data_IF_559264941862
#
_entry.id   IF_559264941862
#
_cell.length_a   1.000
_cell.length_b   1.000
_cell.length_c   1.000
_cell.angle_alpha   90.00
_cell.angle_beta   90.00
_cell.angle_gamma   90.00
#
_symmetry.space_group_name_H-M   'P 1'
#
loop_
_entity.id
_entity.type
_entity.pdbx_description
1 polymer ?
#
# COMPACT_ATOMS: atom_id res chain seq x y z
N UNK A 1 -22.04 -26.25 38.35
CA UNK A 1 -22.49 -24.43 39.35
C UNK A 1 -21.31 -23.75 38.81
N UNK A 2 -22.01 -22.60 38.86
CA UNK A 2 -21.22 -21.53 38.16
C UNK A 2 -19.58 -21.64 38.11
N UNK A 3 -18.83 -20.76 37.44
CA UNK A 3 -19.14 -19.45 37.22
C UNK A 3 -18.15 -19.04 35.75
N UNK A 4 -18.54 -18.15 35.11
CA UNK A 4 -17.51 -17.37 33.75
C UNK A 4 -17.14 -16.32 34.50
N UNK A 5 -15.87 -16.21 34.47
CA UNK A 5 -15.28 -14.88 34.30
C UNK A 5 -14.24 -14.65 33.29
N UNK A 6 -14.04 -13.23 32.69
CA UNK A 6 -13.30 -12.71 31.59
C UNK A 6 -12.58 -12.12 32.67
N UNK A 7 -11.35 -11.87 32.39
CA UNK A 7 -10.51 -10.15 33.12
C UNK A 7 -9.57 -10.26 32.13
N UNK A 8 -9.52 -9.05 31.40
CA UNK A 8 -8.56 -8.73 30.90
C UNK A 8 -7.65 -7.65 31.62
N UNK A 9 -6.28 -7.79 31.47
CA UNK A 9 -5.47 -6.61 32.13
C UNK A 9 -3.94 -6.86 31.77
N UNK A 10 -3.82 -5.33 30.80
CA UNK A 10 -2.29 -5.03 30.26
C UNK A 10 -1.64 -4.28 31.39
N UNK A 11 -0.32 -5.08 30.78
CA UNK A 11 0.75 -4.17 32.00
C UNK A 11 1.57 -5.04 31.36
N UNK A 12 2.26 -4.25 30.33
CA UNK A 12 3.53 -4.65 29.96
C UNK A 12 4.44 -3.54 31.20
N UNK A 13 5.60 -4.44 31.27
CA UNK A 13 7.03 -3.81 31.70
C UNK A 13 7.82 -4.81 32.62
N UNK A 14 8.73 -5.32 32.11
CA UNK A 14 9.89 -6.04 33.43
C UNK A 14 10.95 -6.78 32.31
N UNK A 15 11.86 -6.52 31.58
CA UNK A 15 12.80 -7.27 31.11
C UNK A 15 13.18 -7.89 31.87
N UNK A 16 13.44 -9.16 31.32
CA UNK A 16 14.57 -10.59 31.65
C UNK A 16 15.59 -10.82 30.54
N UNK A 17 16.68 -10.04 30.99
CA UNK A 17 17.74 -9.72 30.04
C UNK A 17 18.52 -11.05 30.36
N UNK A 18 18.69 -12.70 29.33
CA UNK A 18 19.37 -13.40 29.19
C UNK A 18 19.87 -13.85 27.53
N UNK A 19 21.02 -13.38 27.36
CA UNK A 19 21.95 -13.90 26.53
C UNK A 19 21.99 -12.42 25.59
N UNK A 20 22.95 -11.57 25.14
CA UNK A 20 23.46 -11.12 24.05
C UNK A 20 23.87 -11.98 22.94
N UNK A 21 22.60 -12.60 22.41
CA UNK A 21 22.20 -12.16 20.80
C UNK A 21 22.17 -11.12 20.36
N UNK A 22 22.95 -10.18 19.86
CA UNK A 22 21.65 -9.31 19.15
C UNK A 22 20.66 -9.23 18.58
N UNK A 23 19.19 -9.21 19.46
CA UNK A 23 18.18 -9.30 18.92
C UNK A 23 17.68 -7.58 17.69
N UNK A 24 18.21 -8.02 16.32
CA UNK A 24 18.05 -7.17 15.43
C UNK A 24 16.13 -6.35 15.82
N UNK A 25 16.54 -4.98 16.52
CA UNK A 25 15.57 -4.17 16.89
C UNK A 25 14.10 -4.09 15.79
N UNK A 26 13.37 -4.67 16.10
CA UNK A 26 12.40 -4.68 14.88
C UNK A 26 12.08 -2.99 14.84
N UNK A 27 11.66 -2.56 13.34
CA UNK A 27 12.01 -1.80 12.69
C UNK A 27 10.62 -0.62 13.48
N UNK A 28 10.78 0.49 13.29
CA UNK A 28 9.57 1.40 14.08
C UNK A 28 8.66 2.17 13.42
N UNK A 29 7.39 2.10 13.24
CA UNK A 29 6.35 2.36 12.08
C UNK A 29 6.87 4.36 12.69
N UNK A 30 7.14 5.28 11.32
CA UNK A 30 7.58 6.74 11.77
C UNK A 30 6.65 6.99 10.84
N UNK A 31 5.04 6.47 10.16
CA UNK A 31 4.38 7.14 9.59
C UNK A 31 3.61 6.16 9.47
N UNK A 32 2.44 6.36 9.40
CA UNK A 32 0.92 5.62 9.17
C UNK A 32 -0.38 6.15 8.03
N UNK A 33 -0.92 5.90 7.01
CA UNK A 33 -1.48 7.12 6.19
C UNK A 33 -2.63 5.61 5.65
N UNK A 34 -3.90 6.55 5.84
CA UNK A 34 -5.15 5.21 5.18
C UNK A 34 -4.99 5.08 3.46
N UNK A 35 -4.89 4.10 3.41
CA UNK A 35 -5.13 3.61 1.82
C UNK A 35 -6.66 3.58 1.96
N UNK A 36 -6.95 4.14 1.06
CA UNK A 36 -8.33 4.13 -0.08
C UNK A 36 -8.46 4.58 -1.91
N UNK A 37 -8.83 4.01 -2.05
CA UNK A 37 -9.63 4.12 -3.74
C UNK A 37 -9.91 6.16 -3.99
N UNK A 38 -8.78 6.63 -4.75
CA UNK A 38 -8.92 7.76 -5.31
C UNK A 38 -9.52 7.54 -6.94
N UNK A 39 -10.12 8.93 -6.51
CA UNK A 39 -11.12 9.41 -7.95
C UNK A 39 -10.32 10.22 -8.67
N UNK A 40 -10.94 10.51 -10.05
CA UNK A 40 -10.57 11.85 -10.19
C UNK A 40 -11.79 12.93 -10.72
N UNK A 41 -11.77 13.74 -10.82
CA UNK A 41 -12.78 14.85 -11.06
C UNK A 41 -13.07 15.81 -12.47
N UNK A 42 -13.86 15.41 -12.93
CA UNK A 42 -15.15 14.50 -13.01
C UNK A 42 -14.69 13.16 -12.63
N UNK A 43 -15.30 12.19 -12.33
CA UNK A 43 -15.14 10.42 -12.81
C UNK A 43 -15.11 9.76 -14.33
N UNK A 44 -14.18 9.15 -14.21
CA UNK A 44 -14.19 8.38 -16.08
C UNK A 44 -14.25 6.92 -15.28
N UNK A 45 -14.11 6.31 -16.73
CA UNK A 45 -14.24 5.19 -16.57
C UNK A 45 -13.04 4.21 -16.03
N UNK A 46 -12.00 5.14 -15.48
CA UNK A 46 -10.39 4.83 -15.00
C UNK A 46 -10.62 4.84 -13.39
N UNK A 47 -10.84 5.95 -13.23
CA UNK A 47 -11.49 6.60 -11.91
C UNK A 47 -12.00 5.44 -11.05
N UNK A 48 -11.01 5.42 -9.82
CA UNK A 48 -12.05 4.72 -8.91
C UNK A 48 -11.66 3.13 -8.90
N UNK A 49 -10.05 3.19 -8.42
CA UNK A 49 -9.31 1.93 -7.88
C UNK A 49 -8.47 1.93 -6.57
N UNK A 50 -8.62 0.70 -5.87
CA UNK A 50 -7.30 0.67 -5.23
C UNK A 50 -5.79 -0.33 -6.04
N UNK A 51 -6.64 -1.23 -6.50
CA UNK A 51 -5.86 -2.21 -7.18
C UNK A 51 -6.52 -2.47 -8.63
N UNK A 52 -5.25 -2.83 -9.89
CA UNK A 52 -5.99 -3.16 -10.94
C UNK A 52 -5.02 -4.83 -11.11
N UNK A 53 -5.56 -5.71 -11.60
CA UNK A 53 -5.44 -6.90 -11.46
C UNK A 53 -6.44 -7.99 -12.79
N UNK A 54 -5.63 -7.23 -14.28
CA UNK A 54 -6.68 -7.51 -15.03
C UNK A 54 -6.76 -9.27 -15.92
N UNK A 55 -6.28 -9.63 -14.94
CA UNK A 55 -6.44 -11.31 -14.55
C UNK A 55 -7.46 -12.04 -14.28
N UNK A 56 -7.98 -11.10 -12.98
CA UNK A 56 -8.75 -11.49 -12.49
C UNK A 56 -10.50 -10.84 -12.63
N UNK A 57 -11.72 -11.54 -12.61
CA UNK A 57 -12.81 -11.06 -13.18
C UNK A 57 -13.80 -9.48 -13.21
N UNK A 58 -13.02 -8.97 -12.84
CA UNK A 58 -13.66 -7.31 -13.25
C UNK A 58 -12.15 -6.84 -13.18
N UNK A 59 -10.90 -7.10 -13.14
CA UNK A 59 -9.68 -6.13 -12.86
C UNK A 59 -9.69 -5.39 -11.78
N UNK A 60 -10.82 -4.86 -11.09
CA UNK A 60 -10.75 -3.81 -10.27
C UNK A 60 -11.39 -4.14 -8.88
N UNK A 61 -10.19 -3.86 -7.69
CA UNK A 61 -10.62 -3.76 -6.59
C UNK A 61 -10.68 -3.02 -5.49
N UNK A 62 -11.21 -2.53 -4.61
CA UNK A 62 -11.24 -1.73 -3.95
C UNK A 62 -10.75 -2.12 -2.85
N UNK A 63 -10.36 -1.05 -2.23
CA UNK A 63 -9.57 -1.20 0.08
C UNK A 63 -11.84 -1.51 0.59
N UNK A 64 -12.07 -2.18 1.26
CA UNK A 64 -13.28 -2.36 1.96
C UNK A 64 -12.57 -3.06 3.77
N UNK A 65 -12.91 -2.19 4.30
CA UNK A 65 -13.28 -0.69 4.42
C UNK A 65 -11.88 0.31 4.04
N UNK A 66 -11.07 -0.17 4.73
CA UNK A 66 -9.65 0.94 4.47
C UNK A 66 -8.71 0.05 4.71
N UNK A 67 -7.53 0.29 3.71
CA UNK A 67 -6.39 -0.15 3.73
C UNK A 67 -5.59 0.86 4.61
N UNK A 68 -4.03 0.20 4.92
CA UNK A 68 -3.69 1.15 5.63
C UNK A 68 -1.89 1.22 5.20
N UNK A 69 -1.13 2.04 4.77
CA UNK A 69 0.27 2.05 4.75
C UNK A 69 1.11 2.60 5.38
N UNK A 70 2.04 1.92 6.16
CA UNK A 70 3.15 2.28 7.03
C UNK A 70 4.22 2.62 6.15
N UNK A 71 5.03 3.46 7.18
CA UNK A 71 6.39 3.70 6.23
C UNK A 71 7.02 3.07 7.62
N UNK A 72 8.50 2.76 7.87
CA UNK A 72 9.37 2.39 8.90
C UNK A 72 10.88 3.60 8.95
N UNK A 73 11.03 3.54 10.04
CA UNK A 73 12.37 4.15 10.37
C UNK A 73 13.45 3.69 9.38
N UNK A 74 13.56 2.01 8.91
CA UNK A 74 14.51 1.68 8.17
C UNK A 74 14.42 1.82 6.69
N UNK A 75 13.15 2.28 6.58
CA UNK A 75 13.45 2.75 4.82
C UNK A 75 12.21 1.38 4.54
N UNK A 76 11.93 1.21 5.39
CA UNK A 76 10.78 -0.12 4.94
C UNK A 76 9.06 0.62 4.90
N UNK A 77 8.42 -0.54 4.06
CA UNK A 77 6.90 0.07 4.01
C UNK A 77 6.21 -1.04 3.58
N UNK A 78 5.24 -0.96 4.56
CA UNK A 78 4.16 -2.03 3.90
C UNK A 78 2.32 -1.63 3.73
N UNK A 79 1.71 -1.94 2.73
CA UNK A 79 0.10 -1.91 2.48
C UNK A 79 -0.38 -3.18 3.30
N UNK A 80 -1.31 -3.29 3.98
CA UNK A 80 -1.93 -3.82 4.27
C UNK A 80 -3.95 -3.13 4.43
N UNK A 81 -4.29 -4.46 4.33
CA UNK A 81 -5.88 -3.98 4.54
C UNK A 81 -6.68 -5.39 3.50
N UNK A 82 -8.28 -5.09 3.89
CA UNK A 82 -8.62 -6.33 2.55
C UNK A 82 -9.42 -5.58 1.22
N UNK A 83 -9.25 -6.01 0.11
CA UNK A 83 -9.42 -5.56 -0.97
C UNK A 83 -10.47 -6.46 -1.59
N UNK A 84 -11.74 -5.95 -2.50
CA UNK A 84 -13.04 -6.93 -2.47
C UNK A 84 -13.58 -6.14 -4.03
N UNK A 85 -13.70 -7.06 -4.98
CA UNK A 85 -14.00 -6.80 -6.48
C UNK A 85 -15.28 -6.22 -6.29
N UNK A 86 -15.03 -5.15 -7.76
CA UNK A 86 -16.07 -3.88 -7.98
C UNK A 86 -17.74 -4.72 -7.96
N UNK A 87 -17.76 -6.20 -8.62
CA UNK A 87 -18.58 -6.51 -9.33
C UNK A 87 -19.13 -7.95 -8.08
N UNK A 88 -18.01 -7.90 -7.60
CA UNK A 88 -18.72 -9.33 -6.72
C UNK A 88 -18.12 -9.59 -4.96
N UNK A 89 -18.42 -8.83 -4.04
CA UNK A 89 -18.19 -8.54 -2.64
C UNK A 89 -17.74 -9.85 -2.02
N UNK A 90 -18.06 -10.99 -2.87
CA UNK A 90 -17.74 -12.21 -2.16
C UNK A 90 -16.07 -12.58 -2.59
N UNK A 91 -15.42 -11.95 -3.79
CA UNK A 91 -14.10 -11.92 -4.05
C UNK A 91 -13.43 -11.18 -3.63
N UNK A 92 -12.59 -11.51 -2.63
CA UNK A 92 -11.72 -10.78 -1.47
C UNK A 92 -10.23 -11.56 -1.36
N UNK A 93 -9.58 -10.25 -1.31
CA UNK A 93 -8.02 -10.40 -0.57
C UNK A 93 -7.42 -9.73 0.19
N UNK A 94 -7.21 -10.14 1.33
CA UNK A 94 -6.10 -9.83 1.97
C UNK A 94 -4.81 -9.32 1.30
N UNK A 95 -4.60 -8.20 1.74
CA UNK A 95 -3.52 -7.42 1.37
C UNK A 95 -2.47 -7.24 2.09
N UNK A 96 -1.32 -7.66 2.07
CA UNK A 96 0.31 -7.90 2.78
C UNK A 96 1.44 -7.58 1.68
N UNK A 97 1.41 -6.44 1.05
CA UNK A 97 2.74 -6.04 0.73
C UNK A 97 3.57 -4.85 1.17
N UNK A 98 5.03 -5.75 1.20
CA UNK A 98 6.34 -5.05 1.24
C UNK A 98 7.19 -4.23 0.66
N UNK A 99 7.10 -2.70 1.12
CA UNK A 99 8.10 -2.22 -0.06
C UNK A 99 9.69 -1.65 0.38
N UNK A 100 10.68 -1.28 0.10
CA UNK A 100 11.88 -0.31 0.11
C UNK A 100 12.14 0.62 -0.38
N UNK A 101 12.40 1.43 0.30
CA UNK A 101 12.69 2.91 0.19
C UNK A 101 14.27 2.39 -0.79
N UNK A 102 13.77 3.53 -2.14
CA UNK A 102 14.34 3.93 -3.28
C UNK A 102 15.32 4.79 -3.26
N UNK A 103 16.14 5.80 -3.57
CA UNK A 103 17.01 7.05 -4.11
C UNK A 103 17.01 7.46 -5.53
N UNK A 104 16.84 5.88 -6.18
CA UNK A 104 17.23 5.48 -7.23
C UNK A 104 16.55 5.32 -8.32
N UNK A 105 14.64 5.86 -8.31
CA UNK A 105 13.87 5.37 -9.26
C UNK A 105 14.83 5.71 -10.56
N UNK A 106 14.95 4.82 -11.73
CA UNK A 106 15.79 4.47 -13.06
C UNK A 106 14.97 5.61 -14.14
N UNK A 107 14.02 6.15 -13.44
CA UNK A 107 12.53 6.57 -14.46
C UNK A 107 12.66 7.97 -13.87
N UNK A 108 12.17 9.22 -14.70
CA UNK A 108 11.46 10.40 -14.27
C UNK A 108 10.14 10.27 -12.99
N UNK A 109 9.87 10.61 -12.06
CA UNK A 109 7.88 10.85 -11.74
C UNK A 109 7.46 10.71 -13.00
N UNK A 110 6.23 9.97 -13.10
CA UNK A 110 4.94 9.99 -13.69
C UNK A 110 4.29 10.53 -13.97
N UNK A 111 3.94 11.50 -14.57
CA UNK A 111 3.57 12.73 -14.23
C UNK A 111 1.56 11.90 -15.44
N UNK A 112 1.11 11.97 -14.58
CA UNK A 112 -0.19 11.13 -15.00
C UNK A 112 -1.60 12.29 -15.14
N UNK A 113 -1.25 12.89 -14.29
CA UNK A 113 -2.46 14.43 -14.37
C UNK A 113 -2.21 15.12 -14.86
N UNK A 114 -3.32 15.90 -15.31
CA UNK A 114 -3.09 17.12 -16.31
C UNK A 114 -2.11 18.36 -15.83
N UNK A 115 -1.21 18.75 -17.26
CA UNK A 115 -0.22 19.22 -17.00
C UNK A 115 -0.24 20.49 -16.04
N UNK A 116 -1.56 21.49 -16.13
CA UNK A 116 -1.78 22.31 -15.34
C UNK A 116 -1.47 22.25 -13.52
N UNK A 117 -1.54 20.61 -13.34
CA UNK A 117 -1.62 20.63 -12.10
C UNK A 117 -0.13 20.97 -11.27
N UNK A 118 0.73 21.00 -11.81
CA UNK A 118 2.22 20.87 -11.69
C UNK A 118 2.79 21.85 -11.86
N UNK A 119 3.71 22.31 -10.99
CA UNK A 119 4.42 23.72 -10.74
C UNK A 119 5.22 24.08 -12.01
N UNK A 120 5.98 23.43 -12.35
CA UNK A 120 6.54 23.53 -14.00
C UNK A 120 5.55 24.60 -14.87
N UNK A 121 4.07 24.53 -14.69
CA UNK A 121 3.23 24.89 -15.57
C UNK A 121 2.07 25.44 -14.59
N UNK A 122 2.62 26.03 -13.41
CA UNK A 122 2.15 26.69 -12.47
C UNK A 122 1.12 26.46 -11.32
N UNK A 123 0.97 24.75 -11.62
CA UNK A 123 -0.06 24.10 -10.50
C UNK A 123 0.57 24.14 -9.06
N UNK A 124 0.19 23.07 -8.52
CA UNK A 124 0.82 23.48 -7.06
C UNK A 124 1.38 21.94 -6.71
N UNK A 125 1.59 21.05 -7.09
CA UNK A 125 1.98 19.90 -7.26
C UNK A 125 3.68 19.85 -7.92
N UNK A 126 4.13 19.45 -6.71
CA UNK A 126 5.86 19.72 -6.87
C UNK A 126 6.62 18.01 -6.85
N UNK A 127 6.91 17.46 -7.49
CA UNK A 127 7.58 16.11 -7.91
C UNK A 127 8.70 16.05 -7.25
N UNK A 128 9.43 17.00 -6.75
CA UNK A 128 10.99 16.76 -5.84
C UNK A 128 10.41 16.87 -4.42
N UNK A 129 9.11 16.69 -4.17
CA UNK A 129 8.50 16.18 -2.81
C UNK A 129 8.59 14.74 -2.95
N UNK A 130 8.20 14.52 -4.10
CA UNK A 130 7.48 12.47 -3.92
C UNK A 130 8.90 11.87 -3.57
N UNK A 131 8.38 10.51 -3.42
CA UNK A 131 9.62 9.82 -3.30
C UNK A 131 8.92 8.01 -3.42
N UNK A 132 10.02 7.02 -3.70
CA UNK A 132 9.64 6.15 -4.39
C UNK A 132 10.45 4.78 -3.55
N UNK A 133 9.45 3.84 -3.69
CA UNK A 133 9.60 2.32 -3.20
C UNK A 133 9.67 1.35 -4.08
N UNK A 134 10.35 0.11 -4.07
CA UNK A 134 10.49 -0.61 -5.19
C UNK A 134 9.80 -2.00 -3.96
N UNK A 135 8.72 -2.69 -4.63
CA UNK A 135 8.17 -3.95 -3.95
C UNK A 135 9.01 -4.90 -3.85
N UNK A 136 9.05 -5.39 -2.62
CA UNK A 136 9.80 -6.76 -1.87
C UNK A 136 8.92 -7.85 -2.65
N UNK A 137 9.36 -8.35 -3.89
CA UNK A 137 8.77 -9.59 -4.33
C UNK A 137 9.05 -10.53 -3.24
N UNK A 138 9.68 -11.19 -2.51
CA UNK A 138 9.37 -12.07 -1.93
C UNK A 138 8.51 -11.44 -0.42
N UNK A 139 7.84 -10.76 -0.21
CA UNK A 139 6.88 -10.23 0.67
C UNK A 139 5.74 -9.34 -0.09
N UNK A 140 5.17 -9.79 -0.70
CA UNK A 140 3.97 -9.06 -1.74
C UNK A 140 3.18 -10.22 -2.71
N UNK A 141 2.23 -10.62 -0.58
CA UNK A 141 1.26 -11.64 -1.22
C UNK A 141 -0.52 -10.48 -1.25
N UNK A 142 -1.17 -11.87 -2.01
CA UNK A 142 -3.14 -11.55 -1.80
C UNK A 142 -2.91 -12.67 -1.04
N UNK A 143 -4.08 -12.96 0.12
CA UNK A 143 -4.13 -14.07 0.46
C UNK A 143 -5.78 -14.05 0.10
N UNK A 144 -6.24 -15.25 -0.43
CA UNK A 144 -7.60 -15.24 -0.34
C UNK A 144 -8.90 -15.54 0.76
N UNK A 145 -10.10 -14.67 0.44
CA UNK A 145 -11.06 -15.07 1.05
C UNK A 145 -12.15 -15.18 0.73
N UNK A 146 -13.58 -15.76 1.46
CA UNK A 146 -14.81 -16.00 0.64
C UNK A 146 -14.43 -16.72 -0.51
N UNK A 147 -14.77 -16.45 -1.52
CA UNK A 147 -14.51 -16.99 -2.79
C UNK A 147 -12.94 -17.54 -3.05
N UNK A 148 -12.07 -16.91 -2.83
CA UNK A 148 -10.61 -17.34 -3.02
C UNK A 148 -10.17 -17.61 -1.85
N UNK A 149 -11.02 -18.57 -0.93
CA UNK A 149 -10.61 -18.96 0.11
C UNK A 149 -9.16 -20.25 -0.05
N UNK A 150 -8.22 -20.53 0.72
CA UNK A 150 -7.36 -21.41 0.23
C UNK A 150 -6.47 -20.90 -0.87
N UNK A 151 -6.41 -19.80 -1.52
CA UNK A 151 -5.42 -19.30 -2.78
C UNK A 151 -4.55 -18.17 -2.02
N UNK A 152 -3.71 -17.98 -2.74
CA UNK A 152 -2.63 -17.07 -2.64
C UNK A 152 -1.99 -16.34 -4.19
N UNK A 153 -1.96 -15.40 -4.56
CA UNK A 153 -1.21 -14.45 -5.36
C UNK A 153 -0.11 -14.00 -5.13
N UNK A 154 1.14 -14.43 -5.39
CA UNK A 154 2.44 -13.33 -5.22
C UNK A 154 2.50 -12.53 -6.34
N UNK A 155 2.65 -10.88 -5.96
CA UNK A 155 2.68 -9.80 -6.71
C UNK A 155 4.58 -9.59 -7.13
N UNK A 156 4.48 -9.12 -8.44
CA UNK A 156 5.95 -8.65 -8.86
C UNK A 156 5.78 -7.04 -9.37
N UNK A 157 7.04 -6.30 -9.44
CA UNK A 157 6.33 -5.14 -10.08
C UNK A 157 6.80 -4.85 -11.36
N UNK A 158 6.06 -4.18 -11.97
CA UNK A 158 6.23 -3.82 -13.41
C UNK A 158 6.82 -2.17 -13.81
N UNK A 159 7.19 -2.60 -14.67
CA UNK A 159 7.86 -3.50 -15.55
C UNK A 159 8.83 -4.46 -14.69
N UNK A 160 9.50 -5.72 -14.88
CA UNK A 160 10.41 -6.46 -14.23
C UNK A 160 11.61 -5.91 -13.89
N UNK A 161 11.98 -5.13 -14.63
CA UNK A 161 13.59 -4.41 -14.68
C UNK A 161 13.47 -3.27 -13.43
N UNK A 162 12.30 -2.83 -13.00
CA UNK A 162 12.23 -2.10 -11.97
C UNK A 162 12.60 -0.41 -12.15
N UNK A 163 12.33 -0.65 -13.38
CA UNK A 163 11.74 0.92 -14.27
C UNK A 163 10.62 1.90 -13.66
N UNK A 164 9.92 1.42 -13.09
CA UNK A 164 8.84 2.03 -12.64
C UNK A 164 8.72 1.67 -10.83
N UNK A 165 9.81 2.67 -10.33
CA UNK A 165 9.05 2.60 -8.75
C UNK A 165 8.08 2.78 -8.56
N UNK A 166 7.67 2.60 -7.14
CA UNK A 166 5.90 3.10 -6.77
C UNK A 166 6.25 4.71 -5.69
N UNK A 167 5.48 5.27 -6.33
CA UNK A 167 5.70 7.11 -6.30
C UNK A 167 4.68 7.60 -5.40
N UNK A 168 5.04 8.29 -4.02
CA UNK A 168 4.43 8.60 -2.73
C UNK A 168 4.59 9.75 -2.83
N UNK A 169 3.19 10.57 -2.81
CA UNK A 169 3.29 12.23 -2.28
C UNK A 169 1.95 12.76 -2.92
N UNK A 170 1.92 14.12 -3.25
CA UNK A 170 0.39 14.75 -3.32
C UNK A 170 0.40 14.95 -4.97
N UNK A 171 -0.51 13.99 -5.59
CA UNK A 171 -0.49 13.95 -6.44
C UNK A 171 -0.15 12.93 -7.14
N UNK A 172 0.83 12.06 -6.56
CA UNK A 172 1.53 11.25 -6.92
C UNK A 172 0.73 9.33 -7.39
N UNK A 173 -0.36 9.63 -7.35
CA UNK A 173 -1.60 8.63 -7.02
C UNK A 173 -2.23 8.95 -8.82
N UNK A 174 -1.98 9.75 -9.40
CA UNK A 174 -1.62 9.79 -10.72
C UNK A 174 -3.56 10.17 -11.07
N UNK A 175 -4.74 10.10 -10.36
CA UNK A 175 -5.88 10.38 -10.39
C UNK A 175 -6.35 11.75 -9.68
N UNK A 176 -6.43 12.54 -8.52
CA UNK A 176 -6.52 13.88 -7.97
C UNK A 176 -4.88 14.03 -7.33
N UNK A 177 -5.55 15.80 -6.66
CA UNK A 177 -4.33 16.30 -5.99
C UNK A 177 -4.02 15.30 -4.49
N UNK A 178 -4.80 14.99 -4.34
CA UNK A 178 -4.55 14.29 -2.77
C UNK A 178 -3.31 13.97 -2.73
N UNK A 179 -2.43 13.85 -1.83
CA UNK A 179 -1.84 12.70 -0.56
C UNK A 179 -2.02 11.23 -1.40
N UNK A 180 -1.17 10.06 -2.31
CA UNK A 180 -1.13 9.01 -2.69
C UNK A 180 0.32 8.62 -2.87
N UNK A 181 -0.28 7.14 -3.32
CA UNK A 181 0.57 6.17 -3.83
C UNK A 181 0.04 5.74 -5.61
N UNK A 182 0.73 4.91 -6.66
CA UNK A 182 0.66 4.96 -7.68
C UNK A 182 2.22 4.13 -7.58
N UNK A 183 2.25 2.81 -8.43
CA UNK A 183 2.73 1.59 -9.06
C UNK A 183 2.42 1.06 -10.14
N UNK A 184 3.01 0.24 -10.69
CA UNK A 184 2.77 -0.68 -11.75
C UNK A 184 3.18 -2.36 -11.46
#
# INVERSE_FOLDING_TARGET
MNITKFVTSGLFLGSIVLGAVGQAQAANIVKSSIASEAHSNPDTYWSGHSFWLPELESGRFLFDPKGTFNEYDDGSANLLGTIVSELDDTKKWEVDIWFDRTTEPTVKPKKELPKFNYVENGGSIDTSDWYYYNMDEDRATLTGVDFYDGKELNLYQMPRDGKHAFQVGFGANGKNTNFGMSGW
#
